data_IF_142253637713
#
_entry.id   IF_142253637713
#
_cell.length_a   1.000
_cell.length_b   1.000
_cell.length_c   1.000
_cell.angle_alpha   90.00
_cell.angle_beta   90.00
_cell.angle_gamma   90.00
#
_symmetry.space_group_name_H-M   'P 1'
#
loop_
_entity.id
_entity.type
_entity.pdbx_description
1 polymer ?
#
# COMPACT_ATOMS: atom_id res chain seq x y z
N UNK A 1 -20.79 -8.57 -3.43
CA UNK A 1 -19.41 -8.41 -2.98
C UNK A 1 -17.99 -8.17 -3.46
N UNK A 2 -17.53 -7.11 -4.02
CA UNK A 2 -16.66 -6.38 -4.59
C UNK A 2 -15.42 -6.09 -3.27
N UNK A 3 -13.95 -5.94 -3.90
CA UNK A 3 -12.78 -5.07 -3.35
C UNK A 3 -12.32 -4.44 -3.90
N UNK A 4 -12.11 -2.99 -2.98
CA UNK A 4 -12.09 -1.45 -3.69
C UNK A 4 -10.11 -1.83 -2.93
N UNK A 5 -9.52 -1.37 -3.61
CA UNK A 5 -7.39 -0.77 -3.06
C UNK A 5 -7.70 0.67 -3.20
N UNK A 6 -7.28 1.02 -2.48
CA UNK A 6 -6.87 2.65 -2.33
C UNK A 6 -5.14 2.64 -2.08
N UNK A 7 -4.65 3.63 -2.47
CA UNK A 7 -3.38 3.39 -2.67
C UNK A 7 -2.85 5.02 -2.22
N UNK A 8 -2.35 5.30 -1.28
CA UNK A 8 -2.16 6.67 -0.60
C UNK A 8 -0.30 6.91 -0.82
N UNK A 9 -0.05 8.13 -1.58
CA UNK A 9 1.25 8.45 -1.92
C UNK A 9 1.47 9.39 -1.11
N UNK A 10 2.66 9.90 -0.57
CA UNK A 10 2.89 11.54 0.04
C UNK A 10 3.41 12.01 -1.92
N UNK A 11 2.86 13.46 -1.46
CA UNK A 11 3.43 14.88 -2.48
C UNK A 11 4.76 15.86 -2.12
N UNK A 12 5.30 15.01 -0.65
CA UNK A 12 6.78 15.09 0.12
C UNK A 12 7.53 14.86 -0.42
N UNK A 13 8.83 15.25 -0.13
CA UNK A 13 10.05 13.93 0.13
C UNK A 13 9.31 12.68 1.25
N UNK A 14 9.58 11.04 0.77
CA UNK A 14 9.18 10.49 2.06
C UNK A 14 10.44 9.89 2.32
N UNK A 15 11.16 10.79 3.22
CA UNK A 15 12.17 9.93 4.47
C UNK A 15 12.26 8.46 4.68
N UNK A 16 11.36 7.91 5.09
CA UNK A 16 11.33 6.44 4.82
C UNK A 16 11.78 5.61 4.10
N UNK A 17 11.23 6.17 2.73
CA UNK A 17 11.63 5.41 1.48
C UNK A 17 13.36 5.70 1.02
N UNK A 18 13.51 6.99 1.53
CA UNK A 18 14.91 7.18 1.21
C UNK A 18 16.13 7.01 1.92
N UNK A 19 15.51 6.51 2.95
CA UNK A 19 16.70 5.98 4.07
C UNK A 19 16.48 4.38 3.43
N UNK A 20 15.51 3.38 3.90
CA UNK A 20 15.07 2.33 2.88
C UNK A 20 16.47 2.02 1.77
N UNK A 21 16.38 3.23 0.70
CA UNK A 21 16.77 2.91 -0.58
C UNK A 21 18.25 2.52 -0.13
N UNK A 22 18.92 4.04 0.95
CA UNK A 22 20.18 3.94 1.01
C UNK A 22 20.57 2.61 1.51
N UNK A 23 20.10 2.31 3.02
CA UNK A 23 19.83 1.02 3.66
C UNK A 23 20.20 -0.52 3.00
N UNK A 24 19.27 -0.31 1.45
CA UNK A 24 19.32 -1.23 0.80
C UNK A 24 20.88 -1.42 0.21
N UNK A 25 21.13 0.02 -0.81
CA UNK A 25 22.13 0.09 -0.99
C UNK A 25 23.59 -0.16 -0.51
N UNK A 26 23.96 -0.25 0.97
CA UNK A 26 24.54 -0.12 1.55
C UNK A 26 24.65 -2.07 1.73
N UNK A 27 23.30 -2.41 1.95
CA UNK A 27 23.24 -3.83 2.41
C UNK A 27 23.74 -5.05 1.01
N UNK A 28 23.81 -4.34 -0.12
CA UNK A 28 24.89 -4.66 -1.19
C UNK A 28 23.89 -4.68 -2.43
N UNK A 29 22.78 -4.34 -2.43
CA UNK A 29 21.08 -4.33 -3.70
C UNK A 29 21.76 -2.76 -4.67
N UNK A 30 22.67 -3.46 -5.40
CA UNK A 30 23.39 -2.12 -6.24
C UNK A 30 22.90 -2.32 -7.18
N UNK A 31 22.03 -3.09 -7.83
CA UNK A 31 20.86 -2.90 -9.04
C UNK A 31 19.51 -1.85 -8.85
N UNK A 32 19.40 -1.86 -7.37
CA UNK A 32 18.45 -1.28 -6.94
C UNK A 32 18.66 0.44 -7.56
N UNK A 33 17.45 1.03 -8.15
CA UNK A 33 17.47 2.24 -8.57
C UNK A 33 16.44 3.27 -8.11
N UNK A 34 15.26 2.70 -7.08
CA UNK A 34 14.70 3.63 -6.45
C UNK A 34 13.66 2.81 -5.49
N UNK A 35 13.48 3.54 -4.53
CA UNK A 35 12.45 3.01 -3.83
C UNK A 35 11.29 4.35 -3.60
N UNK A 36 10.16 3.34 -3.05
CA UNK A 36 8.91 4.70 -3.25
C UNK A 36 7.96 3.86 -2.27
N UNK A 37 7.15 4.49 -1.07
CA UNK A 37 6.45 3.67 -0.18
C UNK A 37 5.49 4.51 -0.62
N UNK A 38 4.02 3.93 -0.23
CA UNK A 38 2.68 3.72 -0.35
C UNK A 38 2.07 3.22 0.88
N UNK A 39 0.70 3.65 1.22
CA UNK A 39 0.33 3.36 2.26
C UNK A 39 -0.86 2.39 1.11
N UNK A 40 -1.37 1.20 1.92
CA UNK A 40 -2.25 0.10 0.61
C UNK A 40 -3.71 0.35 2.02
N UNK A 41 -4.66 0.27 1.38
CA UNK A 41 -5.99 -0.07 1.90
C UNK A 41 -6.60 -1.08 1.00
N UNK A 42 -7.21 -1.87 1.54
CA UNK A 42 -8.08 -2.89 0.62
C UNK A 42 -9.64 -2.78 1.24
N UNK A 43 -10.41 -2.69 0.98
CA UNK A 43 -12.10 -2.26 1.33
C UNK A 43 -12.57 -3.58 0.31
N UNK A 44 -13.32 -4.20 1.68
CA UNK A 44 -14.47 -5.22 1.20
C UNK A 44 -15.79 -4.92 1.55
N UNK A 45 -16.42 -4.57 0.71
CA UNK A 45 -18.34 -4.17 -0.35
C UNK A 45 -19.24 -4.81 -0.45
N UNK A 46 -20.32 -4.37 -0.27
CA UNK A 46 -21.59 -4.96 -0.71
C UNK A 46 -22.07 -4.71 -2.08
N UNK A 47 -21.66 -3.26 -1.87
CA UNK A 47 -22.58 -2.84 -3.41
C UNK A 47 -21.51 -2.56 -4.08
N UNK A 48 -21.74 -1.54 -5.77
CA UNK A 48 -21.04 -1.26 -7.25
C UNK A 48 -19.58 -0.53 -6.28
N UNK A 49 -18.15 -0.78 -6.80
CA UNK A 49 -17.07 0.12 -5.78
C UNK A 49 -17.03 1.41 -6.45
N UNK A 50 -17.98 2.23 -7.31
CA UNK A 50 -17.35 3.03 -7.74
C UNK A 50 -18.36 4.27 -6.72
N UNK A 51 -19.04 4.21 -6.45
CA UNK A 51 -20.16 4.77 -5.67
C UNK A 51 -18.80 5.55 -4.23
N UNK A 52 -18.23 4.56 -3.74
CA UNK A 52 -16.93 4.55 -2.54
C UNK A 52 -15.99 5.28 -3.20
N UNK A 53 -15.83 5.11 -4.44
CA UNK A 53 -13.93 5.25 -4.83
C UNK A 53 -13.54 6.62 -4.05
N UNK A 54 -14.55 7.53 -4.91
CA UNK A 54 -14.79 9.09 -5.01
C UNK A 54 -14.55 9.88 -3.62
N UNK A 55 -15.32 9.32 -2.45
CA UNK A 55 -15.98 9.42 -0.76
C UNK A 55 -14.40 8.97 -0.31
N UNK A 56 -14.40 7.68 -0.43
CA UNK A 56 -12.71 7.42 0.11
C UNK A 56 -11.25 8.28 0.08
N UNK A 57 -11.63 8.67 -1.26
CA UNK A 57 -10.21 9.59 -1.57
C UNK A 57 -10.38 11.01 -0.98
N UNK A 58 -11.48 11.56 -0.39
CA UNK A 58 -11.78 12.92 0.09
C UNK A 58 -11.74 12.39 1.48
N UNK A 59 -12.20 11.00 2.12
CA UNK A 59 -11.56 10.78 3.76
C UNK A 59 -10.18 11.47 4.40
N UNK A 60 -10.38 12.66 4.92
CA UNK A 60 -9.61 12.94 5.54
C UNK A 60 -8.37 12.07 6.70
N UNK A 61 -9.11 10.91 7.27
CA UNK A 61 -8.60 9.98 8.09
C UNK A 61 -7.52 8.81 7.39
N UNK A 62 -7.80 9.03 5.77
CA UNK A 62 -7.21 7.85 4.98
C UNK A 62 -6.45 8.71 3.82
N UNK A 63 -7.12 10.02 3.77
CA UNK A 63 -6.18 10.73 2.41
C UNK A 63 -6.02 12.45 2.98
N UNK A 64 -4.89 12.83 3.16
CA UNK A 64 -5.01 14.21 3.45
C UNK A 64 -4.77 14.85 2.01
N UNK A 65 -5.53 16.07 2.09
CA UNK A 65 -5.83 16.31 0.61
C UNK A 65 -4.41 17.30 0.29
N UNK A 66 -3.70 17.84 1.34
CA UNK A 66 -2.67 18.56 1.42
C UNK A 66 -1.37 18.12 1.22
N UNK A 67 -1.16 16.65 1.65
CA UNK A 67 0.07 16.03 1.79
C UNK A 67 0.45 14.65 1.11
N UNK A 68 -1.13 14.06 0.28
CA UNK A 68 -1.32 12.71 0.16
C UNK A 68 -1.43 12.86 -1.53
N UNK A 69 -1.07 11.68 -2.43
CA UNK A 69 -1.92 11.57 -3.77
C UNK A 69 -2.14 10.63 -3.47
N UNK A 70 -3.59 10.05 -3.88
CA UNK A 70 -4.32 8.52 -4.36
C UNK A 70 -4.37 8.01 -5.38
N UNK A 71 -4.23 6.87 -5.41
CA UNK A 71 -5.35 6.06 -6.43
C UNK A 71 -5.98 4.83 -6.25
N UNK A 72 -7.25 4.61 -6.52
CA UNK A 72 -8.25 4.02 -6.04
C UNK A 72 -8.90 2.95 -7.55
N UNK A 73 -9.60 2.19 -7.40
CA UNK A 73 -10.11 1.38 -7.99
C UNK A 73 -10.54 -0.35 -7.36
N UNK A 74 -11.01 -0.92 -8.43
CA UNK A 74 -10.97 -2.44 -8.26
C UNK A 74 -9.90 -3.21 -8.41
N UNK A 75 -9.66 -4.53 -7.12
CA UNK A 75 -8.76 -5.07 -6.75
C UNK A 75 -7.78 -5.65 -8.19
N UNK A 76 -6.50 -5.59 -7.67
CA UNK A 76 -5.78 -6.24 -8.72
C UNK A 76 -5.33 -5.15 -10.22
N UNK A 77 -6.27 -3.81 -9.88
CA UNK A 77 -5.89 -2.76 -11.08
C UNK A 77 -5.28 -1.71 -10.39
N UNK A 78 -5.10 -1.45 -9.17
CA UNK A 78 -4.38 -0.48 -8.51
C UNK A 78 -2.89 -0.58 -8.14
N UNK A 79 -3.21 -1.67 -7.59
CA UNK A 79 -1.58 -2.56 -7.23
C UNK A 79 -0.53 -2.47 -8.28
N UNK A 80 -0.38 -2.68 -9.57
CA UNK A 80 0.21 -2.97 -10.72
C UNK A 80 1.00 -2.21 -11.14
N UNK A 81 2.61 -2.58 -10.80
CA UNK A 81 3.53 -1.32 -10.78
C UNK A 81 3.67 -1.16 -12.00
N UNK A 82 3.95 0.32 -12.61
CA UNK A 82 4.61 0.78 -13.42
C UNK A 82 6.10 -0.04 -14.46
N UNK A 83 6.45 0.13 -15.68
CA UNK A 83 6.77 -0.83 -15.91
C UNK A 83 9.04 -0.21 -15.60
N UNK A 84 9.19 -1.67 -14.94
CA UNK A 84 10.16 -1.38 -14.60
C UNK A 84 10.30 -1.55 -12.96
N UNK A 85 9.06 -1.13 -12.56
CA UNK A 85 9.15 -1.24 -10.87
C UNK A 85 8.50 -2.97 -10.10
N UNK A 86 8.97 -3.43 -9.49
CA UNK A 86 8.17 -4.73 -8.54
C UNK A 86 8.02 -4.00 -6.95
N UNK A 87 6.55 -4.62 -7.31
CA UNK A 87 6.04 -4.05 -5.52
C UNK A 87 6.21 -5.30 -4.90
N UNK A 88 6.30 -4.75 -3.49
CA UNK A 88 6.20 -5.99 -2.62
C UNK A 88 5.27 -5.26 -1.79
N UNK A 89 4.05 -5.86 -1.43
CA UNK A 89 2.99 -5.38 -0.63
C UNK A 89 3.37 -6.10 0.59
N UNK A 90 3.19 -5.32 1.42
CA UNK A 90 3.67 -5.94 3.81
C UNK A 90 2.16 -5.82 4.05
N UNK A 91 2.01 -6.15 4.76
CA UNK A 91 0.58 -6.53 5.81
C UNK A 91 0.81 -7.30 7.23
N UNK A 92 0.42 -6.51 8.20
CA UNK A 92 0.00 -7.21 9.37
C UNK A 92 -0.83 -8.10 9.65
N UNK A 93 -0.33 -9.46 10.20
CA UNK A 93 -1.10 -11.15 10.29
C UNK A 93 -2.43 -10.73 10.46
N UNK A 94 -2.50 -9.91 12.03
CA UNK A 94 -3.39 -9.89 13.37
C UNK A 94 -4.41 -8.69 12.97
N UNK A 95 -4.42 -7.80 11.84
CA UNK A 95 -4.56 -6.65 12.08
C UNK A 95 -6.13 -6.28 11.52
N UNK A 96 -6.99 -6.46 12.52
CA UNK A 96 -8.43 -6.68 12.08
C UNK A 96 -9.21 -4.80 11.78
N UNK A 97 -7.84 -3.79 11.46
CA UNK A 97 -8.34 -2.46 11.70
C UNK A 97 -9.76 -1.47 11.96
N UNK A 98 -10.21 -2.39 13.23
CA UNK A 98 -11.01 -1.72 13.41
C UNK A 98 -11.63 -0.24 13.77
N UNK A 99 -10.40 0.31 14.63
CA UNK A 99 -10.74 1.50 14.65
C UNK A 99 -10.64 1.90 13.77
N UNK A 100 -10.12 2.28 12.45
CA UNK A 100 -10.51 3.02 11.16
C UNK A 100 -11.76 2.52 10.69
N UNK A 101 -12.09 1.06 10.63
CA UNK A 101 -13.42 0.48 10.19
C UNK A 101 -14.29 0.94 11.25
N UNK A 102 -14.50 1.65 12.37
CA UNK A 102 -15.56 1.87 13.19
C UNK A 102 -16.00 3.24 12.70
N UNK A 103 -14.32 4.25 12.61
CA UNK A 103 -15.13 5.73 12.22
C UNK A 103 -15.52 5.75 10.60
N UNK A 104 -15.03 4.91 9.94
CA UNK A 104 -15.45 4.74 8.21
C UNK A 104 -17.07 4.22 8.67
N UNK A 105 -17.57 3.35 9.14
CA UNK A 105 -19.10 2.80 9.32
C UNK A 105 -19.80 4.01 10.67
N UNK A 106 -19.57 3.98 11.59
CA UNK A 106 -20.51 5.07 12.43
C UNK A 106 -20.41 6.40 12.24
N UNK A 107 -19.10 7.59 11.73
CA UNK A 107 -19.46 8.27 11.81
C UNK A 107 -19.29 8.92 10.59
N UNK A 108 -18.67 8.20 8.98
CA UNK A 108 -18.71 8.74 8.04
C UNK A 108 -19.61 8.34 7.12
N UNK A 109 -20.43 7.23 7.55
CA UNK A 109 -21.58 6.67 6.46
C UNK A 109 -21.02 5.66 6.01
N UNK A 110 -20.18 5.10 6.00
CA UNK A 110 -19.59 3.92 4.73
C UNK A 110 -19.98 2.81 5.35
N UNK A 111 -21.58 2.39 5.46
CA UNK A 111 -22.15 1.39 5.84
C UNK A 111 -22.42 -0.22 5.34
N UNK A 112 -21.87 0.33 3.75
CA UNK A 112 -21.61 -1.10 2.93
C UNK A 112 -19.89 -1.67 3.04
N UNK A 113 -19.16 -0.86 4.00
CA UNK A 113 -18.03 -1.91 4.26
C UNK A 113 -17.98 -2.41 5.40
N UNK A 114 -17.85 -3.75 5.27
CA UNK A 114 -17.54 -5.09 5.99
C UNK A 114 -16.42 -5.04 6.79
N UNK A 115 -14.99 -5.49 5.55
CA UNK A 115 -14.05 -5.42 6.18
C UNK A 115 -12.84 -4.96 5.44
N UNK A 116 -11.58 -4.63 6.43
CA UNK A 116 -10.82 -3.86 5.73
C UNK A 116 -8.92 -4.74 5.37
N UNK A 117 -8.33 -4.46 4.80
CA UNK A 117 -6.71 -4.65 5.23
C UNK A 117 -6.06 -3.22 5.45
N UNK A 118 -5.01 -3.25 5.71
CA UNK A 118 -3.81 -2.38 5.74
C UNK A 118 -3.12 -2.84 5.60
N UNK A 119 -1.95 -1.85 4.47
CA UNK A 119 -0.67 -2.13 4.44
C UNK A 119 0.33 -1.22 4.00
N UNK A 120 1.67 -1.58 3.88
CA UNK A 120 2.34 -0.48 3.11
C UNK A 120 2.78 -1.64 1.53
N UNK A 121 2.63 -0.78 0.46
CA UNK A 121 3.17 -1.12 -0.75
C UNK A 121 4.55 -0.22 -1.00
N UNK A 122 5.57 -0.90 -1.27
CA UNK A 122 6.99 -0.79 -1.20
C UNK A 122 6.83 -1.04 -3.13
N UNK A 123 7.43 -0.10 -3.60
CA UNK A 123 7.73 -0.37 -5.17
C UNK A 123 9.22 -0.22 -5.25
N UNK A 124 10.03 -0.99 -5.40
CA UNK A 124 11.67 -1.32 -6.15
C UNK A 124 11.84 -1.38 -7.60
N UNK A 125 13.02 0.12 -7.45
CA UNK A 125 12.81 0.15 -9.34
C UNK A 125 14.08 0.16 -9.20
N UNK A 126 14.26 -1.20 -10.82
CA UNK A 126 15.25 -1.95 -11.18
C UNK A 126 15.15 -1.79 -12.76
N UNK A 127 16.56 -1.85 -13.57
CA UNK A 127 16.65 -1.77 -14.83
C UNK A 127 15.47 -2.56 -15.45
N UNK A 128 15.16 -3.89 -14.79
CA UNK A 128 14.31 -4.67 -15.43
C UNK A 128 13.42 -5.29 -14.04
N UNK A 129 12.53 -6.05 -14.75
CA UNK A 129 11.35 -6.79 -12.86
C UNK A 129 11.97 -7.55 -12.62
N UNK A 130 12.47 -7.78 -11.12
CA UNK A 130 13.44 -8.54 -10.21
C UNK A 130 12.38 -9.04 -9.43
N UNK A 131 11.39 -9.54 -9.18
CA UNK A 131 10.82 -10.86 -8.36
C UNK A 131 11.48 -11.56 -7.32
N UNK A 132 12.48 -11.81 -7.76
CA UNK A 132 13.65 -12.63 -7.01
C UNK A 132 14.17 -11.38 -5.96
N UNK A 133 15.23 -10.81 -6.65
CA UNK A 133 15.93 -9.45 -5.63
C UNK A 133 14.75 -8.48 -4.34
N UNK A 134 13.59 -8.36 -4.99
CA UNK A 134 12.46 -7.92 -4.62
C UNK A 134 11.87 -8.86 -3.11
N UNK A 135 11.82 -9.91 -3.13
CA UNK A 135 11.79 -11.13 -2.13
C UNK A 135 12.62 -11.04 -1.21
N UNK A 136 14.42 -11.08 -2.08
CA UNK A 136 14.96 -10.82 -0.61
C UNK A 136 15.22 -9.47 0.24
N UNK A 137 15.05 -8.48 -0.64
CA UNK A 137 14.63 -7.21 -0.06
C UNK A 137 13.91 -7.23 1.24
N UNK A 138 12.47 -8.20 1.12
CA UNK A 138 11.28 -7.55 1.92
C UNK A 138 11.85 -9.06 2.89
N UNK A 139 12.19 -10.03 2.87
CA UNK A 139 12.77 -10.69 4.17
C UNK A 139 13.79 -10.19 4.72
N UNK A 140 15.00 -9.07 4.23
CA UNK A 140 16.47 -8.62 5.18
C UNK A 140 15.84 -7.71 5.55
N UNK A 141 14.73 -6.46 5.32
CA UNK A 141 14.45 -5.51 5.39
C UNK A 141 12.77 -4.71 5.65
N UNK A 142 12.03 -5.30 4.68
CA UNK A 142 11.04 -4.73 4.90
C UNK A 142 9.99 -5.19 5.69
N UNK A 143 9.96 -6.64 5.86
CA UNK A 143 8.77 -6.86 6.61
C UNK A 143 9.46 -8.25 7.61
N UNK A 144 9.00 -7.83 8.90
CA UNK A 144 9.10 -8.39 10.62
C UNK A 144 8.40 -9.42 10.05
N UNK A 145 8.38 -10.88 10.00
CA UNK A 145 8.16 -12.10 9.48
C UNK A 145 7.12 -12.46 10.80
N UNK A 146 7.71 -11.87 12.33
CA UNK A 146 7.03 -12.61 13.16
C UNK A 146 5.40 -11.74 13.01
N UNK A 147 5.10 -10.80 12.54
CA UNK A 147 3.59 -9.68 12.81
C UNK A 147 3.33 -9.74 11.81
N UNK A 148 4.18 -9.67 10.48
CA UNK A 148 3.82 -9.15 9.32
C UNK A 148 3.63 -10.32 7.92
N UNK A 149 3.35 -10.23 6.89
CA UNK A 149 3.56 -10.79 6.15
C UNK A 149 3.51 -10.17 4.19
N UNK A 150 4.19 -10.77 3.44
CA UNK A 150 4.28 -10.01 2.21
C UNK A 150 3.89 -10.85 1.28
N UNK A 151 3.70 -10.07 0.21
CA UNK A 151 3.35 -10.33 -1.28
C UNK A 151 4.86 -9.75 -2.04
N UNK A 152 4.97 -10.39 -3.07
CA UNK A 152 5.47 -9.72 -4.63
C UNK A 152 4.17 -9.64 -5.72
N UNK A 153 4.19 -8.51 -6.13
CA UNK A 153 3.07 -7.77 -6.96
C UNK A 153 3.55 -7.62 -8.04
#
# INVERSE_FOLDING_TARGET
MGEIELLVGLNVPDTTAITAFHTLKRMGFSSLNGVKRREYYCFAVDDSAREYEEKLGRTDILVNANKHSFVIGEKGRVIAPAGGETGVLVTEKDDSCSGILSVLRERLGFTAIYSMRKGTLWLLAFERQDKAQAREIAERLLCSRHYQQYEVV
#
